data_IF_378735114164
#
_entry.id   IF_378735114164
#
_cell.length_a   1.000
_cell.length_b   1.000
_cell.length_c   1.000
_cell.angle_alpha   90.00
_cell.angle_beta   90.00
_cell.angle_gamma   90.00
#
_symmetry.space_group_name_H-M   'P 1'
#
loop_
_entity.id
_entity.type
_entity.pdbx_description
1 polymer ?
#
# COMPACT_ATOMS: atom_id res chain seq x y z
N UNK A 1 -6.78 21.37 8.27
CA UNK A 1 -7.84 21.93 8.09
C UNK A 1 -8.77 20.97 7.17
N UNK A 2 -9.29 19.53 7.69
CA UNK A 2 -10.15 18.67 7.69
C UNK A 2 -11.73 19.55 7.10
N UNK A 3 -11.91 19.83 5.99
CA UNK A 3 -13.43 19.57 5.36
C UNK A 3 -14.18 18.84 5.61
N UNK A 4 -14.56 18.24 6.92
CA UNK A 4 -15.51 17.48 7.01
C UNK A 4 -16.66 18.04 6.18
N UNK A 5 -16.47 17.99 4.78
CA UNK A 5 -18.29 17.83 4.05
C UNK A 5 -19.03 16.90 4.59
N UNK A 6 -20.48 17.29 4.57
CA UNK A 6 -21.35 16.14 4.49
C UNK A 6 -21.52 15.11 2.83
N UNK A 7 -20.69 14.01 3.09
CA UNK A 7 -20.81 12.84 2.29
C UNK A 7 -21.88 12.45 2.18
N UNK A 8 -22.88 13.14 0.88
CA UNK A 8 -23.95 12.35 0.52
C UNK A 8 -23.86 10.83 0.26
N UNK A 9 -24.46 9.97 1.10
CA UNK A 9 -24.33 8.31 1.15
C UNK A 9 -24.82 8.22 -0.60
N UNK A 10 -25.61 9.31 -0.65
CA UNK A 10 -26.35 9.02 -2.48
C UNK A 10 -25.56 9.23 -3.77
N UNK A 11 -24.50 10.36 -3.28
CA UNK A 11 -23.82 10.46 -4.32
C UNK A 11 -23.29 9.34 -5.55
N UNK A 12 -23.62 9.44 -6.78
CA UNK A 12 -22.88 8.34 -7.25
C UNK A 12 -21.55 8.26 -7.33
N UNK A 13 -20.83 7.10 -7.26
CA UNK A 13 -19.79 6.89 -7.37
C UNK A 13 -18.92 7.21 -8.43
N UNK A 14 -17.43 7.83 -8.37
CA UNK A 14 -16.57 8.11 -9.24
C UNK A 14 -15.87 6.73 -9.47
N UNK A 15 -15.51 6.68 -10.73
CA UNK A 15 -14.72 5.65 -11.48
C UNK A 15 -13.34 6.54 -11.68
N UNK A 16 -11.90 5.70 -10.65
CA UNK A 16 -10.52 6.08 -10.84
C UNK A 16 -9.96 5.17 -11.00
N UNK A 17 -8.94 5.50 -12.18
CA UNK A 17 -7.64 4.56 -12.28
C UNK A 17 -6.81 4.86 -11.79
N UNK A 18 -6.30 3.33 -10.98
CA UNK A 18 -5.10 3.67 -10.11
C UNK A 18 -4.88 2.12 -9.93
N UNK A 19 -2.87 1.79 -9.21
CA UNK A 19 -2.57 0.68 -9.07
C UNK A 19 -3.25 0.47 -7.86
N UNK A 20 -3.50 -0.59 -6.92
CA UNK A 20 -3.78 -1.39 -5.80
C UNK A 20 -2.61 -2.22 -5.54
N UNK A 21 -1.86 -2.13 -4.43
CA UNK A 21 -0.82 -2.72 -4.26
C UNK A 21 -1.07 -3.41 -2.79
N UNK A 22 -1.40 -4.25 -2.61
CA UNK A 22 -1.29 -5.65 -0.94
C UNK A 22 -0.06 -5.25 -0.07
N UNK A 23 0.15 -5.09 1.09
CA UNK A 23 0.91 -5.81 1.93
C UNK A 23 0.18 -6.78 2.58
N UNK A 24 0.82 -7.81 2.92
CA UNK A 24 0.12 -9.12 3.73
C UNK A 24 1.51 -9.57 4.55
N UNK A 25 0.84 -9.23 5.81
CA UNK A 25 1.77 -9.72 7.16
C UNK A 25 1.61 -11.11 6.86
N UNK A 26 2.67 -12.11 6.64
CA UNK A 26 2.12 -13.94 5.89
C UNK A 26 2.47 -14.38 7.78
N UNK A 27 1.60 -15.28 7.98
CA UNK A 27 1.97 -15.70 9.19
C UNK A 27 1.31 -15.34 10.66
N UNK A 28 0.18 -14.33 10.40
CA UNK A 28 -0.48 -13.15 11.61
C UNK A 28 -0.77 -13.77 12.52
N UNK A 29 -1.47 -15.44 12.31
CA UNK A 29 -2.21 -15.45 13.37
C UNK A 29 -1.39 -16.24 14.58
N UNK A 30 -0.27 -16.79 13.87
CA UNK A 30 1.00 -17.59 14.43
C UNK A 30 1.31 -16.37 15.55
N UNK A 31 1.97 -15.78 14.57
CA UNK A 31 2.34 -14.30 15.39
C UNK A 31 1.98 -13.87 16.36
N UNK A 32 0.54 -13.43 16.31
CA UNK A 32 -0.14 -13.09 17.08
C UNK A 32 -0.21 -14.31 18.36
N UNK A 33 -0.11 -14.87 18.51
CA UNK A 33 -0.36 -16.20 19.25
C UNK A 33 1.01 -16.15 19.88
N UNK A 34 2.52 -16.06 19.58
CA UNK A 34 3.43 -15.85 20.14
C UNK A 34 3.70 -14.13 20.65
N UNK A 35 3.41 -13.40 20.06
CA UNK A 35 3.60 -12.25 19.98
C UNK A 35 2.52 -11.42 21.56
N UNK A 36 1.42 -12.02 21.41
CA UNK A 36 0.24 -11.57 22.33
C UNK A 36 0.28 -10.18 22.48
N UNK A 37 0.35 -9.42 23.47
CA UNK A 37 0.16 -8.13 23.49
C UNK A 37 1.31 -7.19 22.83
N UNK A 38 2.34 -8.10 22.58
CA UNK A 38 3.49 -7.04 21.81
C UNK A 38 3.19 -6.89 20.03
N UNK A 39 2.31 -8.19 19.55
CA UNK A 39 1.44 -7.46 18.25
C UNK A 39 1.34 -6.31 18.12
N UNK A 40 1.04 -5.62 18.27
CA UNK A 40 0.67 -4.58 17.92
C UNK A 40 1.65 -3.29 17.74
N UNK A 41 2.41 -3.80 18.84
CA UNK A 41 4.16 -2.85 18.33
C UNK A 41 4.95 -3.33 17.30
N UNK A 42 4.83 -4.73 16.99
CA UNK A 42 5.32 -5.04 15.85
C UNK A 42 4.14 -4.54 14.47
N UNK A 43 2.97 -5.10 14.19
CA UNK A 43 2.58 -4.15 13.39
C UNK A 43 2.20 -2.97 12.98
N UNK A 44 2.29 -1.89 13.93
CA UNK A 44 2.77 -0.24 14.21
C UNK A 44 4.23 -0.23 13.02
N UNK A 45 5.39 -1.06 13.51
CA UNK A 45 6.64 -0.76 13.10
C UNK A 45 6.35 -1.16 11.50
N UNK A 46 6.28 -1.88 11.15
CA UNK A 46 6.08 -3.17 9.47
C UNK A 46 4.92 -1.64 9.37
N UNK A 47 3.45 -1.28 9.47
CA UNK A 47 3.04 0.48 9.23
C UNK A 47 3.57 1.35 8.81
N UNK A 48 4.89 1.68 9.66
CA UNK A 48 5.53 3.22 9.62
C UNK A 48 6.52 2.61 8.53
N UNK A 49 6.90 2.02 7.79
CA UNK A 49 8.14 1.66 7.14
C UNK A 49 7.00 1.55 5.77
N UNK A 50 6.53 1.00 5.88
CA UNK A 50 5.23 0.94 4.73
C UNK A 50 4.69 2.23 4.23
N UNK A 51 4.02 2.53 4.92
CA UNK A 51 3.19 3.70 4.92
C UNK A 51 4.47 4.83 4.45
N UNK A 52 5.39 4.82 5.56
CA UNK A 52 6.85 6.00 5.07
C UNK A 52 6.94 5.63 3.81
N UNK A 53 7.40 4.74 3.18
CA UNK A 53 7.98 4.38 1.76
C UNK A 53 6.75 5.04 0.50
N UNK A 54 5.49 4.69 1.41
CA UNK A 54 4.53 4.67 -0.12
C UNK A 54 4.21 6.14 -0.13
N UNK A 55 3.95 6.83 0.96
CA UNK A 55 4.00 8.50 0.97
C UNK A 55 5.29 9.12 0.02
N UNK A 56 6.71 8.19 0.56
CA UNK A 56 7.76 8.66 -0.30
C UNK A 56 7.76 8.42 -1.89
N UNK A 57 7.62 7.70 -2.40
CA UNK A 57 6.97 7.80 -3.60
C UNK A 57 5.45 7.57 -4.43
N UNK A 58 4.62 8.61 -3.64
CA UNK A 58 3.60 9.28 -4.64
C UNK A 58 2.33 8.49 -4.50
N UNK A 59 2.59 7.26 -3.74
CA UNK A 59 1.31 6.28 -3.07
C UNK A 59 0.40 7.07 -1.87
N UNK A 60 -0.93 6.39 -2.00
CA UNK A 60 -1.46 6.65 -0.66
C UNK A 60 -2.05 5.21 0.32
N UNK A 61 -1.73 5.23 1.54
CA UNK A 61 -1.89 4.02 2.85
C UNK A 61 -3.57 4.36 2.61
N UNK A 62 -4.44 3.31 1.71
CA UNK A 62 -5.59 3.99 1.94
C UNK A 62 -6.54 3.05 3.15
N UNK A 63 -5.90 1.63 3.24
CA UNK A 63 -6.28 1.15 4.59
C UNK A 63 -5.90 -0.11 5.39
N UNK A 64 -6.06 -0.35 6.68
CA UNK A 64 -5.59 -1.79 6.94
C UNK A 64 -7.03 -2.57 7.09
N UNK A 65 -6.62 -3.92 5.81
CA UNK A 65 -7.81 -4.71 6.37
C UNK A 65 -6.98 -6.17 7.01
N UNK A 66 -7.03 -6.32 8.45
CA UNK A 66 -6.55 -7.27 9.45
C UNK A 66 -5.06 -7.17 9.13
N UNK A 67 -4.55 -8.36 8.77
CA UNK A 67 -3.15 -8.50 8.44
C UNK A 67 -2.98 -7.44 6.63
N UNK A 68 -3.48 -6.94 6.28
CA UNK A 68 -3.37 -6.55 4.99
C UNK A 68 -3.20 -4.98 5.15
N UNK A 69 -2.42 -4.28 4.22
CA UNK A 69 -2.44 -2.79 3.98
C UNK A 69 -2.48 -2.73 2.54
N UNK A 70 -3.67 -1.86 2.11
CA UNK A 70 -4.10 -1.16 1.13
C UNK A 70 -3.48 -0.27 0.93
N UNK A 71 -2.53 -0.32 -0.48
CA UNK A 71 -1.75 0.85 -0.74
C UNK A 71 -2.20 1.45 -2.08
N UNK A 72 -2.02 2.50 -2.40
CA UNK A 72 -2.88 2.85 -3.43
C UNK A 72 -2.16 4.01 -4.67
N UNK A 73 -1.69 4.22 -5.64
CA UNK A 73 -1.54 4.93 -6.38
C UNK A 73 -2.15 5.54 -7.73
N UNK A 74 -2.75 6.53 -7.27
CA UNK A 74 -3.83 6.81 -8.51
C UNK A 74 -3.44 7.80 -9.85
N UNK A 75 -3.59 7.21 -11.17
CA UNK A 75 -2.86 7.85 -12.05
C UNK A 75 -3.42 9.35 -12.25
N UNK A 76 -2.74 10.22 -12.74
CA UNK A 76 -3.50 11.91 -13.29
C UNK A 76 -4.26 11.78 -13.79
N UNK A 77 -5.01 12.72 -14.27
CA UNK A 77 -5.82 12.89 -15.47
C UNK A 77 -7.20 11.71 -15.52
N UNK A 78 -7.62 11.31 -14.24
CA UNK A 78 -8.52 10.17 -14.48
C UNK A 78 -9.80 10.02 -15.41
N UNK A 79 -9.97 11.63 -15.83
CA UNK A 79 -11.20 12.05 -16.31
C UNK A 79 -11.04 12.09 -18.04
N UNK A 80 -9.86 12.63 -18.05
CA UNK A 80 -9.27 12.20 -20.07
C UNK A 80 -9.15 10.99 -20.06
N UNK A 81 -8.67 10.48 -19.54
CA UNK A 81 -8.85 8.51 -19.82
C UNK A 81 -9.96 8.27 -19.71
N UNK A 82 -11.66 8.45 -18.73
CA UNK A 82 -12.19 8.04 -18.72
C UNK A 82 -13.39 8.29 -20.59
N UNK A 83 -13.05 10.06 -20.46
CA UNK A 83 -13.66 10.40 -21.83
C UNK A 83 -12.78 9.47 -23.21
N UNK A 84 -11.62 9.34 -22.85
CA UNK A 84 -10.74 8.55 -24.33
C UNK A 84 -11.24 6.97 -24.53
N UNK A 85 -11.69 6.38 -22.94
CA UNK A 85 -12.29 4.77 -22.95
C UNK A 85 -13.34 5.21 -23.73
N UNK A 86 -14.07 6.31 -23.34
CA UNK A 86 -15.70 5.68 -23.86
C UNK A 86 -16.06 6.59 -25.26
N UNK A 87 -14.59 7.00 -25.25
CA UNK A 87 -14.91 7.48 -27.11
C UNK A 87 -14.05 6.40 -27.97
N UNK A 88 -13.10 5.38 -27.22
CA UNK A 88 -13.20 4.41 -28.35
C UNK A 88 -11.40 5.06 -29.09
N UNK A 89 -11.25 6.24 -28.15
CA UNK A 89 -9.78 6.65 -29.08
C UNK A 89 -8.54 5.99 -28.08
N UNK A 90 -7.55 5.49 -29.28
CA UNK A 90 -6.21 4.92 -28.91
C UNK A 90 -5.68 6.30 -27.88
N UNK A 91 -5.12 5.30 -26.68
CA UNK A 91 -4.26 6.24 -25.74
C UNK A 91 -2.67 7.30 -26.35
N UNK A 92 -3.35 8.48 -26.51
CA UNK A 92 -2.10 8.95 -27.95
C UNK A 92 -1.89 10.13 -27.10
N UNK A 93 -2.22 10.20 -25.76
CA UNK A 93 -1.29 11.66 -25.61
C UNK A 93 -0.67 11.55 -24.61
N UNK A 94 1.10 11.55 -25.21
CA UNK A 94 2.12 11.05 -24.45
C UNK A 94 2.36 11.97 -23.28
N UNK A 95 1.82 12.68 -22.97
CA UNK A 95 2.28 13.92 -21.67
C UNK A 95 1.68 12.65 -20.43
N UNK A 96 0.28 12.60 -20.84
CA UNK A 96 -0.66 11.54 -19.68
C UNK A 96 -0.28 10.03 -19.56
N UNK A 97 0.40 9.23 -20.31
CA UNK A 97 1.26 8.56 -20.97
C UNK A 97 2.43 8.21 -20.15
N UNK A 98 3.43 9.13 -20.35
CA UNK A 98 4.44 9.64 -19.51
C UNK A 98 4.39 9.49 -18.18
N UNK A 99 3.80 10.52 -17.55
CA UNK A 99 3.43 10.38 -16.32
C UNK A 99 2.53 9.24 -15.56
N UNK A 100 1.96 8.74 -16.51
CA UNK A 100 1.00 7.09 -15.63
C UNK A 100 2.30 6.12 -15.54
N UNK A 101 3.08 6.14 -16.69
CA UNK A 101 4.36 5.70 -16.63
C UNK A 101 5.32 5.65 -15.31
N UNK A 102 5.28 6.70 -14.95
CA UNK A 102 6.41 7.55 -13.59
C UNK A 102 5.54 6.80 -12.54
N UNK A 103 4.33 7.01 -12.19
CA UNK A 103 3.39 6.48 -10.93
C UNK A 103 3.43 5.26 -11.12
N UNK A 104 3.71 3.90 -12.26
CA UNK A 104 3.74 3.02 -12.17
C UNK A 104 5.26 2.54 -12.25
N UNK A 105 6.02 3.37 -12.31
CA UNK A 105 7.64 2.54 -12.12
C UNK A 105 8.00 3.25 -10.27
N UNK A 106 7.09 4.24 -9.62
CA UNK A 106 7.16 5.04 -8.68
C UNK A 106 6.58 3.64 -7.53
N UNK A 107 5.71 2.86 -7.89
CA UNK A 107 4.70 1.80 -7.06
C UNK A 107 5.32 0.68 -7.26
N UNK A 108 6.00 0.00 -8.18
CA UNK A 108 6.89 -0.82 -8.07
C UNK A 108 8.09 -0.75 -7.39
N UNK A 109 8.87 0.72 -7.52
CA UNK A 109 10.26 0.84 -6.65
C UNK A 109 9.77 1.14 -5.13
N UNK A 110 8.92 1.52 -4.94
CA UNK A 110 8.18 1.75 -3.45
C UNK A 110 8.49 0.04 -2.69
N UNK A 111 7.73 -0.93 -3.24
CA UNK A 111 7.39 -2.51 -3.35
C UNK A 111 8.77 -2.85 -2.62
N UNK A 112 9.67 -2.65 -3.56
CA UNK A 112 10.76 -3.19 -3.61
C UNK A 112 11.66 -2.41 -2.38
N UNK A 113 11.54 -0.99 -2.05
CA UNK A 113 12.04 -0.29 -0.57
C UNK A 113 11.25 -1.05 0.55
N UNK A 114 10.98 -1.29 0.45
CA UNK A 114 9.62 -1.63 1.39
C UNK A 114 10.20 -3.33 2.27
N UNK A 115 10.48 -4.03 0.92
CA UNK A 115 10.74 -5.32 1.44
C UNK A 115 12.07 -5.21 1.40
N UNK A 116 13.27 -4.58 1.22
CA UNK A 116 14.39 -4.18 1.43
C UNK A 116 14.79 -3.97 2.63
N UNK A 117 13.88 -2.62 3.16
CA UNK A 117 13.42 -2.09 4.46
C UNK A 117 13.40 -3.13 5.70
N UNK A 118 12.39 -3.44 5.26
CA UNK A 118 11.62 -4.92 5.99
C UNK A 118 12.76 -5.63 6.60
N UNK A 119 13.49 -6.20 5.61
CA UNK A 119 14.47 -7.03 5.78
C UNK A 119 16.05 -6.49 6.50
N UNK A 120 16.04 -5.27 6.77
CA UNK A 120 17.28 -4.67 7.66
C UNK A 120 17.32 -3.51 8.86
N UNK A 121 15.71 -4.07 9.47
CA UNK A 121 15.33 -3.00 9.99
C UNK A 121 15.44 -3.70 11.39
N UNK A 122 16.60 -3.26 12.31
CA UNK A 122 16.82 -3.94 13.52
C UNK A 122 15.78 -4.61 14.10
N UNK A 123 14.91 -3.53 14.18
CA UNK A 123 13.98 -3.44 15.27
C UNK A 123 12.81 -4.81 14.76
N UNK A 124 13.00 -5.24 13.70
CA UNK A 124 11.73 -5.93 12.89
C UNK A 124 12.96 -7.38 12.85
N UNK A 125 13.98 -7.81 13.02
CA UNK A 125 15.08 -8.67 13.03
C UNK A 125 15.22 -9.35 14.15
N UNK A 126 14.86 -8.29 15.56
CA UNK A 126 15.05 -8.96 17.01
C UNK A 126 13.63 -10.07 17.25
N UNK A 127 12.31 -9.90 16.37
CA UNK A 127 11.74 -10.72 16.18
C UNK A 127 11.59 -12.03 15.46
N UNK A 128 12.67 -12.56 14.53
CA UNK A 128 13.22 -13.47 14.10
C UNK A 128 14.27 -13.79 14.98
N UNK A 129 14.34 -13.87 15.88
CA UNK A 129 15.56 -14.55 16.96
C UNK A 129 14.86 -14.79 17.99
N UNK A 130 13.54 -14.48 18.26
CA UNK A 130 12.71 -15.23 19.04
C UNK A 130 12.75 -16.57 19.16
N UNK A 131 12.76 -17.85 19.45
CA UNK A 131 13.29 -19.11 19.21
C UNK A 131 11.40 -20.16 19.45
N UNK A 132 10.72 -19.07 19.76
CA UNK A 132 8.89 -19.62 19.81
C UNK A 132 8.32 -18.89 18.35
N UNK A 133 9.01 -17.80 17.61
CA UNK A 133 8.39 -17.70 16.53
C UNK A 133 9.09 -18.25 15.64
N UNK A 134 10.66 -19.11 16.00
CA UNK A 134 11.00 -19.95 14.73
C UNK A 134 10.79 -21.08 15.13
N UNK A 135 10.20 -21.38 15.71
CA UNK A 135 9.42 -22.91 16.44
C UNK A 135 7.99 -23.02 15.60
N UNK A 136 6.89 -21.97 15.25
CA UNK A 136 5.58 -21.47 14.72
C UNK A 136 5.38 -20.87 13.52
N UNK A 137 6.57 -20.62 13.30
CA UNK A 137 6.93 -19.76 11.67
C UNK A 137 7.36 -20.49 10.98
N UNK A 138 6.84 -21.06 10.45
CA UNK A 138 8.05 -21.72 9.23
C UNK A 138 8.57 -20.53 8.23
N UNK A 139 9.97 -20.18 8.09
CA UNK A 139 10.23 -19.64 7.37
C UNK A 139 10.42 -19.45 5.36
#
# INVERSE_FOLDING_TARGET
MTQGGDLDPMMPGQKTYAIFGFCILDQFVECTEVLQADIMTYVNRVAEITHSMVDRYGGSANKNIGEAFLLVWKFHDTKQIQDLDELGVDYTNKDICIENQIIADLSVFAFLKIIAKLNKYEHILEYSKNDEILDKVNP
#
